data_IF_943548947548
#
_entry.id   IF_943548947548
#
_cell.length_a   1.000
_cell.length_b   1.000
_cell.length_c   1.000
_cell.angle_alpha   90.00
_cell.angle_beta   90.00
_cell.angle_gamma   90.00
#
_symmetry.space_group_name_H-M   'P 1'
#
loop_
_entity.id
_entity.type
_entity.pdbx_description
1 polymer ?
#
# COMPACT_ATOMS: atom_id res chain seq x y z
N UNK A 1 -18.08 -22.00 28.14
CA UNK A 1 -18.33 -21.31 27.93
C UNK A 1 -16.71 -20.53 27.65
N UNK A 2 -16.12 -20.84 27.43
CA UNK A 2 -14.98 -20.30 27.14
C UNK A 2 -14.33 -19.32 26.31
N UNK A 3 -14.50 -18.33 26.48
CA UNK A 3 -14.42 -16.95 25.85
C UNK A 3 -12.80 -16.60 26.05
N UNK A 4 -11.88 -17.55 25.64
CA UNK A 4 -10.83 -17.45 25.27
C UNK A 4 -10.35 -15.87 24.21
N UNK A 5 -11.12 -15.01 24.60
CA UNK A 5 -11.17 -13.60 23.81
C UNK A 5 -9.76 -12.96 23.97
N UNK A 6 -9.84 -12.72 22.17
CA UNK A 6 -8.18 -11.70 21.75
C UNK A 6 -8.00 -11.30 22.53
N UNK A 7 -6.41 -10.73 22.72
CA UNK A 7 -6.11 -9.42 23.77
C UNK A 7 -6.68 -8.12 22.90
N UNK A 8 -7.72 -7.89 23.71
CA UNK A 8 -7.76 -6.35 22.87
C UNK A 8 -6.60 -5.41 23.23
N UNK A 9 -5.53 -5.66 24.24
CA UNK A 9 -4.49 -4.59 24.10
C UNK A 9 -4.09 -4.57 22.51
N UNK A 10 -3.63 -6.16 21.95
CA UNK A 10 -2.68 -5.66 20.61
C UNK A 10 -3.36 -5.04 19.63
N UNK A 11 -4.86 -4.54 19.57
CA UNK A 11 -5.87 -3.59 18.79
C UNK A 11 -5.34 -2.61 19.27
N UNK A 12 -5.79 -2.24 20.57
CA UNK A 12 -5.08 -0.32 20.98
C UNK A 12 -4.33 -0.25 20.63
N UNK A 13 -3.01 -1.18 20.86
CA UNK A 13 -1.58 -0.75 20.13
C UNK A 13 -1.53 -0.53 18.98
N UNK A 14 -2.14 -1.36 18.34
CA UNK A 14 -1.88 -1.10 16.57
C UNK A 14 -2.67 0.14 15.97
N UNK A 15 -3.99 0.20 16.82
CA UNK A 15 -4.79 1.54 16.32
C UNK A 15 -3.81 3.25 16.77
N UNK A 16 -3.66 2.59 17.69
CA UNK A 16 -2.39 4.30 18.16
C UNK A 16 -1.01 3.94 17.29
N UNK A 17 -0.66 2.89 16.66
CA UNK A 17 0.03 3.06 16.24
C UNK A 17 0.28 3.60 14.84
N UNK A 18 -1.15 3.19 14.11
CA UNK A 18 -1.49 4.00 13.00
C UNK A 18 -2.25 5.69 12.97
N UNK A 19 -2.91 5.69 14.25
CA UNK A 19 -2.46 7.19 14.91
C UNK A 19 -1.84 7.63 14.61
N UNK A 20 -0.47 7.25 15.13
CA UNK A 20 0.82 8.21 15.01
C UNK A 20 1.29 8.45 13.26
N UNK A 21 0.99 6.81 12.60
CA UNK A 21 1.93 7.30 11.80
C UNK A 21 0.78 7.66 10.09
N UNK A 22 -0.59 8.38 10.95
CA UNK A 22 -1.79 9.34 10.45
C UNK A 22 -0.97 10.82 10.40
N UNK A 23 -0.61 10.73 12.07
CA UNK A 23 0.23 12.11 12.12
C UNK A 23 1.17 12.58 11.52
N UNK A 24 2.06 11.47 11.49
CA UNK A 24 3.26 11.58 10.51
C UNK A 24 3.04 11.97 8.93
N UNK A 25 2.18 11.40 8.70
CA UNK A 25 1.59 11.58 7.00
C UNK A 25 1.20 13.35 7.24
N UNK A 26 0.89 13.78 8.07
CA UNK A 26 -0.20 15.22 8.19
C UNK A 26 1.39 15.93 8.44
N UNK A 27 2.61 16.06 9.48
CA UNK A 27 4.09 16.26 9.59
C UNK A 27 4.29 16.14 8.07
N UNK A 28 4.48 15.14 7.21
CA UNK A 28 4.97 15.36 6.20
C UNK A 28 4.66 16.70 4.93
N UNK A 29 3.01 16.87 4.81
CA UNK A 29 2.48 17.82 4.73
C UNK A 29 2.60 19.45 4.95
N UNK A 30 2.91 19.75 6.09
CA UNK A 30 3.16 20.42 6.79
C UNK A 30 4.45 20.93 6.48
N UNK A 31 5.77 20.35 6.40
CA UNK A 31 7.21 20.55 5.90
C UNK A 31 7.52 20.77 5.01
N UNK A 32 6.22 20.40 3.91
CA UNK A 32 6.44 21.83 2.53
C UNK A 32 7.52 20.83 1.94
N UNK A 33 8.60 19.78 2.27
CA UNK A 33 9.65 19.12 1.68
C UNK A 33 9.41 19.95 0.38
N UNK A 34 11.25 19.88 -0.53
CA UNK A 34 10.86 19.50 -1.71
C UNK A 34 10.18 18.43 -2.61
N UNK A 35 9.61 18.79 -3.75
CA UNK A 35 8.94 17.50 -4.70
C UNK A 35 9.47 15.64 -4.48
N UNK A 36 10.45 15.58 -4.49
CA UNK A 36 10.97 14.10 -4.60
C UNK A 36 10.94 13.28 -3.37
N UNK A 37 11.07 14.34 -1.86
CA UNK A 37 10.76 13.82 -1.01
C UNK A 37 9.83 14.17 -0.10
N UNK A 38 8.84 14.39 -0.45
CA UNK A 38 7.35 14.50 -0.42
C UNK A 38 6.91 12.80 -1.07
N UNK A 39 7.14 13.02 -2.06
CA UNK A 39 6.72 11.89 -2.94
C UNK A 39 7.13 10.38 -1.97
N UNK A 40 8.18 10.07 -2.25
CA UNK A 40 9.19 9.15 -1.30
C UNK A 40 8.18 8.81 0.24
N UNK A 41 8.26 9.98 1.14
CA UNK A 41 7.83 9.64 2.57
C UNK A 41 6.04 9.67 2.02
N UNK A 42 5.62 10.08 0.99
CA UNK A 42 3.98 10.19 1.37
C UNK A 42 3.55 8.85 0.77
N UNK A 43 4.81 7.88 0.12
CA UNK A 43 4.36 6.23 -0.86
C UNK A 43 4.79 5.35 0.90
N UNK A 44 5.91 6.10 1.14
CA UNK A 44 6.62 5.30 2.71
C UNK A 44 5.20 5.16 3.29
N UNK A 45 4.96 5.96 4.12
CA UNK A 45 3.63 5.94 4.79
C UNK A 45 2.80 5.67 4.90
N UNK A 46 2.06 5.37 2.95
CA UNK A 46 0.84 4.90 2.73
C UNK A 46 1.05 3.20 2.50
N UNK A 47 2.60 2.80 2.34
CA UNK A 47 2.57 1.41 2.42
C UNK A 47 2.56 1.11 3.65
N UNK A 48 3.36 1.69 4.85
CA UNK A 48 3.31 1.53 6.28
C UNK A 48 1.83 1.02 6.84
N UNK A 49 1.40 2.04 6.69
CA UNK A 49 -0.19 2.30 7.15
C UNK A 49 -1.11 0.69 7.00
N UNK A 50 -0.55 0.56 5.03
CA UNK A 50 -1.26 -0.48 4.45
C UNK A 50 -0.90 -2.03 5.01
N UNK A 51 0.27 -2.17 5.34
CA UNK A 51 0.77 -2.75 5.46
C UNK A 51 0.44 -3.74 7.03
N UNK A 52 0.45 -2.09 7.80
CA UNK A 52 -0.06 -2.07 9.47
C UNK A 52 -1.88 -2.92 9.07
N UNK A 53 -2.29 -2.61 8.67
CA UNK A 53 -3.94 -3.18 8.35
C UNK A 53 -4.17 -4.14 7.91
N UNK A 54 -3.05 -4.39 6.60
CA UNK A 54 -3.49 -6.06 6.32
C UNK A 54 -3.05 -6.87 6.91
N UNK A 55 -1.80 -6.96 7.75
CA UNK A 55 -1.28 -7.75 8.88
C UNK A 55 -2.25 -7.96 10.39
N UNK A 56 -2.66 -6.94 10.80
CA UNK A 56 -3.70 -7.19 11.93
C UNK A 56 -4.82 -6.99 11.86
N UNK A 57 -5.64 -6.04 10.55
CA UNK A 57 -7.15 -5.97 10.47
C UNK A 57 -7.81 -6.97 9.75
N UNK A 58 -7.14 -7.23 8.59
CA UNK A 58 -7.17 -8.62 7.77
C UNK A 58 -6.67 -10.58 8.57
N UNK A 59 -5.76 -9.93 9.73
CA UNK A 59 -5.54 -10.95 10.56
C UNK A 59 -4.47 -11.82 9.65
N UNK A 60 -3.99 -11.31 8.98
CA UNK A 60 -2.63 -12.02 8.15
C UNK A 60 -1.53 -12.67 8.84
N UNK A 61 -1.32 -12.51 9.96
CA UNK A 61 -0.51 -12.70 11.15
C UNK A 61 -0.61 -14.33 11.42
N UNK A 62 -1.62 -14.71 11.68
CA UNK A 62 -2.94 -15.77 12.34
C UNK A 62 -3.14 -16.83 11.11
N UNK A 63 -3.65 -16.41 9.94
CA UNK A 63 -3.98 -17.20 8.85
C UNK A 63 -2.89 -17.88 8.01
N UNK A 64 -3.86 -19.22 6.91
CA UNK A 64 -2.98 -20.02 5.92
C UNK A 64 -2.39 -19.03 5.03
N UNK A 65 -1.03 -19.37 4.41
CA UNK A 65 -0.56 -18.49 2.81
C UNK A 65 -1.96 -18.67 2.16
N UNK A 66 -2.63 -19.29 1.61
CA UNK A 66 -3.66 -18.99 0.80
C UNK A 66 -4.49 -17.58 0.41
N UNK A 67 -4.65 -17.27 2.53
CA UNK A 67 -5.64 -15.97 1.96
C UNK A 67 -4.61 -14.91 1.99
N UNK A 68 -3.35 -14.93 2.57
CA UNK A 68 -2.27 -13.92 1.79
C UNK A 68 -2.28 -13.45 0.31
N UNK A 69 -2.28 -15.00 -0.16
CA UNK A 69 -2.39 -14.88 -1.81
C UNK A 69 -3.89 -14.33 -2.67
N UNK A 70 -5.10 -14.62 -1.79
CA UNK A 70 -6.48 -13.45 -1.77
C UNK A 70 -6.20 -12.10 -1.84
N UNK A 71 -5.38 -11.54 -0.91
CA UNK A 71 -5.47 -10.38 -0.58
C UNK A 71 -4.45 -9.66 -1.56
N UNK A 72 -3.40 -10.33 -1.78
CA UNK A 72 -2.43 -9.43 -2.71
C UNK A 72 -2.06 -9.91 -3.75
N UNK A 73 -3.48 -10.85 -4.46
CA UNK A 73 -3.68 -11.39 -5.71
C UNK A 73 -4.28 -10.16 -6.38
N UNK A 74 -5.17 -9.45 -6.04
CA UNK A 74 -5.82 -8.48 -7.13
C UNK A 74 -5.16 -6.77 -6.90
N UNK A 75 -4.45 -6.77 -5.76
CA UNK A 75 -3.46 -5.54 -6.31
C UNK A 75 -2.19 -5.71 -7.03
N UNK A 76 -1.82 -6.77 -7.36
CA UNK A 76 -1.32 -7.50 -8.07
C UNK A 76 -1.11 -7.25 -9.49
N UNK A 77 -2.46 -7.87 -9.66
CA UNK A 77 -3.32 -8.21 -10.72
C UNK A 77 -2.98 -6.35 -11.51
N UNK A 78 -3.37 -6.11 -10.66
CA UNK A 78 -3.76 -4.35 -11.27
C UNK A 78 -1.94 -3.58 -11.44
N UNK A 79 -1.21 -4.12 -10.61
CA UNK A 79 0.45 -3.96 -10.91
C UNK A 79 0.48 -4.08 -12.34
N UNK A 80 0.27 -5.33 -12.37
CA UNK A 80 0.81 -6.11 -14.23
C UNK A 80 0.35 -5.49 -15.20
N UNK A 81 -1.07 -5.24 -14.83
CA UNK A 81 -1.95 -4.73 -16.36
C UNK A 81 -1.55 -3.04 -16.25
N UNK A 82 -1.33 -2.45 -15.25
CA UNK A 82 -0.97 -1.00 -15.28
C UNK A 82 0.54 -1.12 -16.10
N UNK A 83 1.44 -2.16 -15.88
CA UNK A 83 3.03 -2.05 -16.13
C UNK A 83 2.98 -2.55 -17.95
N UNK A 84 1.77 -3.50 -17.96
CA UNK A 84 1.51 -3.77 -19.28
C UNK A 84 1.26 -2.67 -20.50
N UNK A 85 0.17 -1.94 -19.70
CA UNK A 85 0.04 -0.43 -20.16
C UNK A 85 0.81 0.44 -20.28
N UNK A 86 1.39 0.60 -19.57
CA UNK A 86 2.81 1.61 -19.74
C UNK A 86 3.52 1.35 -20.90
N UNK A 87 4.18 0.19 -21.08
CA UNK A 87 4.74 -0.79 -21.82
C UNK A 87 3.95 -0.44 -23.38
N UNK A 88 3.30 -0.54 -23.80
CA UNK A 88 1.94 -0.42 -24.85
C UNK A 88 1.71 1.37 -25.17
N UNK A 89 2.10 1.74 -24.22
CA UNK A 89 2.06 3.08 -24.27
C UNK A 89 2.93 3.82 -25.07
N UNK A 90 4.72 3.52 -24.95
CA UNK A 90 5.72 3.31 -24.72
C UNK A 90 6.14 2.91 -26.49
N UNK A 91 5.68 2.08 -26.73
CA UNK A 91 5.36 1.09 -28.19
C UNK A 91 4.81 1.77 -29.05
N UNK A 92 3.15 2.16 -28.92
CA UNK A 92 2.43 2.99 -29.42
C UNK A 92 2.65 4.74 -30.22
N UNK A 93 3.79 5.26 -28.62
CA UNK A 93 4.02 6.40 -29.38
C UNK A 93 5.27 6.23 -30.01
N UNK A 94 5.93 5.40 -30.17
CA UNK A 94 7.56 5.26 -30.73
C UNK A 94 6.82 4.75 -32.52
N UNK A 95 6.34 3.86 -32.78
CA UNK A 95 5.66 3.28 -33.37
C UNK A 95 4.83 4.67 -34.95
N UNK A 96 4.30 5.79 -33.63
CA UNK A 96 3.40 6.63 -33.95
C UNK A 96 4.70 7.68 -34.67
N UNK A 97 5.79 8.09 -33.83
CA UNK A 97 6.94 9.27 -34.42
C UNK A 97 7.35 8.56 -35.69
N UNK A 98 7.72 7.04 -35.72
CA UNK A 98 8.23 6.77 -36.94
C UNK A 98 7.30 6.44 -38.18
N UNK A 99 6.25 6.12 -38.29
CA UNK A 99 5.47 6.22 -39.42
C UNK A 99 4.43 6.98 -39.81
N UNK A 100 3.85 8.22 -38.70
CA UNK A 100 3.21 9.29 -38.79
C UNK A 100 3.81 10.50 -38.30
N UNK A 101 4.84 10.60 -39.44
CA UNK A 101 5.85 11.94 -39.20
C UNK A 101 4.60 12.93 -39.96
#
# INVERSE_FOLDING_TARGET
>A
MEAATHPIGLYLKVWLLLFVLSTFSYLVDFFHAESYLRWTLILLLMMAKAGLIVAVFMHLRWERAALIYVVLAPPLCLLVLALLMWVESDYTFFTRTLYFR
#
